data_IF_689290534338
#
_entry.id   IF_689290534338
#
_cell.length_a   1.000
_cell.length_b   1.000
_cell.length_c   1.000
_cell.angle_alpha   90.00
_cell.angle_beta   90.00
_cell.angle_gamma   90.00
#
_symmetry.space_group_name_H-M   'P 1'
#
loop_
_entity.id
_entity.type
_entity.pdbx_description
1 polymer ?
#
# COMPACT_ATOMS: atom_id res chain seq x y z
N UNK A 1 14.00 27.99 -5.75
CA UNK A 1 12.52 27.34 -6.04
C UNK A 1 12.99 25.70 -6.59
N UNK A 2 12.52 25.33 -4.97
CA UNK A 2 12.85 23.47 -5.40
C UNK A 2 11.64 22.74 -5.11
N UNK A 3 10.73 22.63 -6.07
CA UNK A 3 9.60 22.05 -5.54
C UNK A 3 9.43 21.21 -4.63
N UNK A 4 8.94 20.97 -4.08
CA UNK A 4 8.71 20.01 -2.59
C UNK A 4 7.98 18.70 -3.55
N UNK A 5 8.69 17.74 -3.33
CA UNK A 5 8.62 16.55 -4.05
C UNK A 5 6.74 16.26 -3.25
N UNK A 6 6.25 15.67 -4.42
CA UNK A 6 5.21 15.67 -3.75
C UNK A 6 5.63 13.73 -4.30
N UNK A 7 5.64 13.15 -3.04
CA UNK A 7 6.30 11.57 -3.35
C UNK A 7 4.13 11.05 -3.74
N UNK A 8 4.55 10.57 -4.85
CA UNK A 8 2.65 10.11 -5.48
C UNK A 8 2.56 9.01 -5.18
N UNK A 9 3.63 8.67 -4.29
CA UNK A 9 3.29 6.64 -3.82
C UNK A 9 3.51 7.02 -2.26
N UNK A 10 1.95 7.00 -1.74
CA UNK A 10 1.61 7.03 0.14
C UNK A 10 1.14 5.79 0.32
N UNK A 11 1.60 5.36 1.21
CA UNK A 11 0.98 4.50 1.89
C UNK A 11 -0.39 4.67 2.02
N UNK A 12 -1.61 3.91 1.52
CA UNK A 12 -3.07 4.08 2.47
C UNK A 12 -3.01 3.92 3.76
N UNK A 13 -2.12 2.50 4.24
CA UNK A 13 -2.63 2.03 5.54
C UNK A 13 -1.97 2.96 6.60
N UNK A 14 -0.72 3.40 6.40
CA UNK A 14 0.18 3.93 7.86
C UNK A 14 0.44 5.74 6.68
N UNK A 15 -0.41 5.73 5.82
CA UNK A 15 -0.29 7.81 4.64
C UNK A 15 1.30 7.90 5.13
N UNK A 16 2.13 7.19 4.81
CA UNK A 16 3.72 7.19 4.86
C UNK A 16 4.19 7.52 3.25
N UNK A 17 4.73 8.64 3.32
CA UNK A 17 5.08 9.01 1.48
C UNK A 17 6.54 8.08 1.19
N UNK A 18 6.04 7.41 -0.02
CA UNK A 18 7.88 6.76 -0.32
C UNK A 18 7.92 7.60 -1.37
N UNK A 19 9.29 7.93 -1.79
CA UNK A 19 10.07 8.85 -2.99
C UNK A 19 10.01 7.45 -4.24
N UNK A 20 9.09 6.17 -4.35
CA UNK A 20 8.90 5.27 -5.68
C UNK A 20 7.93 4.47 -5.18
N UNK A 21 7.29 3.84 -6.08
CA UNK A 21 6.13 2.84 -6.43
C UNK A 21 6.89 1.27 -5.73
N UNK A 22 7.93 1.27 -6.21
CA UNK A 22 8.72 0.10 -5.44
C UNK A 22 9.10 -0.33 -3.68
N UNK A 23 9.70 0.83 -3.53
CA UNK A 23 9.75 1.59 -2.02
C UNK A 23 8.62 1.10 -1.44
N UNK A 24 6.87 1.21 -2.17
CA UNK A 24 5.75 1.30 -1.34
C UNK A 24 5.63 -0.07 -1.17
N UNK A 25 5.65 -0.70 -2.61
CA UNK A 25 5.76 -2.21 -2.10
C UNK A 25 6.30 -3.20 -1.49
N UNK A 26 7.56 -2.79 -1.02
CA UNK A 26 8.24 -3.03 -0.68
C UNK A 26 7.53 -2.99 0.97
N UNK A 27 7.47 -1.56 1.05
CA UNK A 27 6.73 -1.22 2.64
C UNK A 27 5.78 -2.49 2.60
N UNK A 28 5.07 -2.02 2.16
CA UNK A 28 3.41 -3.20 2.22
C UNK A 28 4.20 -4.56 2.62
N UNK A 29 5.42 -4.98 2.07
CA UNK A 29 5.21 -6.34 1.92
C UNK A 29 5.90 -7.01 3.19
N UNK A 30 6.93 -5.88 3.67
CA UNK A 30 7.87 -6.62 4.74
C UNK A 30 7.11 -6.11 5.64
N UNK A 31 6.13 -4.74 6.21
CA UNK A 31 5.31 -4.55 7.47
C UNK A 31 4.38 -5.30 8.01
N UNK A 32 5.01 -6.87 7.36
CA UNK A 32 3.46 -7.94 7.98
C UNK A 32 2.28 -7.42 7.18
N UNK A 33 2.03 -7.04 6.13
CA UNK A 33 0.67 -6.84 5.31
C UNK A 33 0.58 -7.72 4.28
N UNK A 34 1.48 -8.31 4.53
CA UNK A 34 1.67 -9.94 3.04
C UNK A 34 0.81 -10.59 2.73
N UNK A 35 -0.08 -10.32 3.94
CA UNK A 35 -1.14 -11.55 3.36
C UNK A 35 -3.03 -10.76 3.95
N UNK A 36 -2.96 -9.65 4.89
CA UNK A 36 -3.95 -9.50 5.75
C UNK A 36 -4.29 -8.11 5.31
N UNK A 37 -5.16 -7.83 5.01
CA UNK A 37 -5.58 -6.46 4.81
C UNK A 37 -5.87 -5.78 6.53
N UNK A 38 -5.21 -4.76 6.37
CA UNK A 38 -4.87 -3.95 8.12
C UNK A 38 -6.98 -3.07 8.51
N UNK A 39 -7.67 -2.87 7.08
CA UNK A 39 -8.45 -2.52 7.07
C UNK A 39 -9.78 -3.32 7.97
N UNK A 40 -9.75 -4.55 7.65
CA UNK A 40 -10.94 -5.43 7.91
C UNK A 40 -10.28 -6.83 8.15
N UNK A 41 -9.04 -6.83 8.46
CA UNK A 41 -8.09 -7.90 8.89
C UNK A 41 -8.74 -9.52 8.33
N UNK A 42 -9.06 -9.19 6.99
CA UNK A 42 -8.92 -10.71 6.12
C UNK A 42 -7.90 -11.32 5.81
N UNK A 43 -7.64 -12.24 5.84
CA UNK A 43 -6.39 -12.87 5.56
C UNK A 43 -6.70 -13.61 3.72
N UNK A 44 -5.46 -13.20 3.12
CA UNK A 44 -5.19 -14.02 2.12
C UNK A 44 -4.23 -14.60 1.16
N UNK A 45 -4.27 -15.34 0.74
CA UNK A 45 -3.39 -16.37 0.02
C UNK A 45 -1.69 -15.47 -0.25
N UNK A 46 -2.32 -14.26 -0.90
CA UNK A 46 -1.25 -13.98 -1.79
C UNK A 46 -1.55 -12.11 -1.28
N UNK A 47 -0.15 -11.66 -1.77
CA UNK A 47 0.04 -10.01 -1.28
C UNK A 47 -0.97 -9.31 -2.39
N UNK A 48 -0.79 -10.11 -3.41
CA UNK A 48 -1.51 -9.03 -5.03
C UNK A 48 -2.73 -9.61 -4.64
N UNK A 49 -3.63 -10.63 -3.62
CA UNK A 49 -5.20 -11.27 -3.63
C UNK A 49 -5.35 -9.34 -2.40
N UNK A 50 -4.39 -9.25 -1.61
CA UNK A 50 -4.93 -8.51 -0.55
C UNK A 50 -4.63 -7.16 -1.39
N UNK A 51 -4.03 -7.03 -1.76
CA UNK A 51 -4.09 -5.22 -2.43
C UNK A 51 -5.41 -5.08 -3.46
N UNK A 52 -5.71 -6.23 -4.37
CA UNK A 52 -6.74 -6.36 -4.83
C UNK A 52 -8.31 -6.40 -4.45
N UNK A 53 -8.19 -6.96 -3.05
CA UNK A 53 -9.18 -6.43 -2.44
C UNK A 53 -9.36 -5.36 -1.46
N UNK A 54 -8.11 -4.84 -1.13
CA UNK A 54 -8.06 -3.38 -0.65
C UNK A 54 -8.63 -2.32 -1.87
N UNK A 55 -8.49 -2.66 -3.11
CA UNK A 55 -8.40 -1.55 -4.11
C UNK A 55 -9.80 -1.98 -4.58
N UNK A 56 -10.68 -3.04 -4.31
CA UNK A 56 -11.86 -3.01 -4.70
C UNK A 56 -12.98 -3.07 -3.76
N UNK A 57 -12.68 -3.33 -2.09
CA UNK A 57 -13.64 -3.33 -1.29
C UNK A 57 -13.47 -1.77 -0.15
N UNK A 58 -12.46 -1.02 -0.36
CA UNK A 58 -11.48 -0.64 0.76
C UNK A 58 -11.83 0.87 -0.52
N UNK A 59 -11.97 0.53 -1.73
CA UNK A 59 -11.43 1.97 -2.60
C UNK A 59 -9.94 2.39 -2.46
N UNK A 60 -9.47 1.66 -1.75
CA UNK A 60 -7.83 2.12 -1.81
C UNK A 60 -6.98 1.53 -2.95
N UNK A 61 -6.90 2.15 -3.84
CA UNK A 61 -5.54 1.36 -4.75
C UNK A 61 -4.46 1.97 -5.17
N UNK A 62 -3.18 1.68 -4.50
CA UNK A 62 -1.75 1.83 -5.05
C UNK A 62 -1.36 1.59 -6.29
N UNK A 63 -1.34 3.05 -6.56
CA UNK A 63 -0.51 3.48 -8.08
C UNK A 63 0.78 4.39 -7.77
#
# INVERSE_FOLDING_TARGET
MTAKAVSPFVCPICLTPFSSSSALKQHIRYEEHGKECQICKKRFTTTDATLDHICKKHNICVK
#
